data_IF_963889436622
#
_entry.id   IF_963889436622
#
_cell.length_a   1.000
_cell.length_b   1.000
_cell.length_c   1.000
_cell.angle_alpha   90.00
_cell.angle_beta   90.00
_cell.angle_gamma   90.00
#
_symmetry.space_group_name_H-M   'P 1'
#
loop_
_entity.id
_entity.type
_entity.pdbx_description
1 polymer ?
#
# COMPACT_ATOMS: atom_id res chain seq x y z
N UNK A 1 18.37 29.29 -13.81
CA UNK A 1 17.44 27.76 -13.13
C UNK A 1 18.46 27.14 -12.28
N UNK A 2 18.10 26.45 -11.38
CA UNK A 2 18.92 25.71 -10.77
C UNK A 2 19.03 24.14 -10.71
N UNK A 3 20.76 24.15 -10.74
CA UNK A 3 21.31 22.71 -11.48
C UNK A 3 22.20 22.13 -10.69
N UNK A 4 22.29 20.77 -10.39
CA UNK A 4 23.43 20.46 -9.24
C UNK A 4 24.39 20.59 -9.51
N UNK A 5 25.36 20.82 -8.90
CA UNK A 5 27.10 21.70 -9.27
C UNK A 5 27.68 20.43 -9.29
N UNK A 6 27.45 19.44 -8.01
CA UNK A 6 27.94 18.10 -7.60
C UNK A 6 27.43 17.13 -7.58
N UNK A 7 27.79 16.04 -8.03
CA UNK A 7 27.13 14.43 -8.00
C UNK A 7 27.38 14.26 -6.80
N UNK A 8 25.94 13.91 -6.01
CA UNK A 8 25.98 13.26 -5.02
C UNK A 8 26.46 11.90 -4.42
N UNK A 9 26.59 11.90 -2.95
CA UNK A 9 27.61 10.84 -2.53
C UNK A 9 27.09 9.78 -2.89
N UNK A 10 27.41 8.08 -3.02
CA UNK A 10 26.54 6.89 -2.99
C UNK A 10 25.94 7.12 -1.44
N UNK A 11 26.20 7.48 -0.74
CA UNK A 11 26.05 7.11 0.76
C UNK A 11 24.37 8.10 1.16
N UNK A 12 24.68 9.51 0.22
CA UNK A 12 23.88 10.15 1.03
C UNK A 12 22.21 9.80 -0.17
N UNK A 13 22.82 9.56 -0.92
CA UNK A 13 21.98 9.15 -2.41
C UNK A 13 21.01 7.11 -1.98
N UNK A 14 21.75 6.98 -1.35
CA UNK A 14 21.45 5.64 -0.73
C UNK A 14 20.44 6.00 0.68
N UNK A 15 20.84 6.48 1.48
CA UNK A 15 20.11 6.78 2.39
C UNK A 15 18.72 7.77 2.18
N UNK A 16 18.64 8.29 0.86
CA UNK A 16 17.44 9.31 0.78
C UNK A 16 16.66 8.22 -0.33
N UNK A 17 17.14 7.24 -0.90
CA UNK A 17 16.34 6.00 -1.51
C UNK A 17 15.43 5.11 -0.60
N UNK A 18 16.13 5.27 0.59
CA UNK A 18 15.55 3.97 1.45
C UNK A 18 14.42 4.40 2.23
N UNK A 19 14.56 5.93 2.04
CA UNK A 19 13.15 6.48 2.65
C UNK A 19 11.69 5.86 2.22
N UNK A 20 12.12 5.63 0.62
CA UNK A 20 11.00 5.82 -0.60
C UNK A 20 11.05 3.69 0.07
N UNK A 21 9.60 4.02 0.49
CA UNK A 21 9.01 3.00 0.98
C UNK A 21 7.58 3.03 0.85
N UNK A 22 7.23 1.48 0.59
CA UNK A 22 5.48 1.55 1.39
C UNK A 22 5.02 0.73 1.92
N UNK A 23 3.91 1.59 2.96
CA UNK A 23 3.51 1.22 4.07
C UNK A 23 2.35 -0.07 3.76
N UNK A 24 2.58 -1.05 4.48
CA UNK A 24 1.54 -2.14 4.21
C UNK A 24 0.08 -1.69 4.96
N UNK A 25 -0.89 -1.52 4.03
CA UNK A 25 -2.37 -1.12 4.72
C UNK A 25 -2.47 -3.04 5.78
N UNK A 26 -2.85 -2.21 7.09
CA UNK A 26 -3.63 -3.19 8.04
C UNK A 26 -4.65 -3.72 7.45
N UNK A 27 -5.10 -4.76 7.31
CA UNK A 27 -6.27 -5.40 6.80
C UNK A 27 -7.15 -6.35 8.17
N UNK A 28 -7.95 -6.25 7.85
CA UNK A 28 -9.12 -6.99 8.95
C UNK A 28 -10.11 -7.89 8.10
N UNK A 29 -10.16 -8.81 8.91
CA UNK A 29 -11.07 -10.26 8.69
C UNK A 29 -12.67 -10.03 8.26
N UNK A 30 -12.80 -10.40 7.20
CA UNK A 30 -14.75 -10.46 7.02
C UNK A 30 -15.12 -11.54 5.92
N UNK A 31 -16.12 -12.48 6.79
CA UNK A 31 -16.82 -13.27 5.72
C UNK A 31 -17.68 -12.65 4.58
N UNK A 32 -17.46 -12.96 3.72
CA UNK A 32 -18.17 -12.83 2.38
C UNK A 32 -18.50 -13.78 1.60
N UNK A 33 -19.73 -14.27 1.17
CA UNK A 33 -20.63 -15.45 0.59
C UNK A 33 -19.87 -16.64 1.45
N UNK A 34 -19.87 -16.93 2.89
CA UNK A 34 -19.09 -18.07 3.56
C UNK A 34 -17.49 -17.80 3.03
N UNK A 35 -16.90 -17.63 2.67
CA UNK A 35 -15.39 -17.40 2.63
C UNK A 35 -14.99 -16.46 2.95
N UNK A 36 -13.55 -16.31 4.19
CA UNK A 36 -13.15 -15.41 4.45
C UNK A 36 -11.84 -14.88 3.80
N UNK A 37 -12.22 -13.41 3.84
CA UNK A 37 -11.55 -12.39 3.13
C UNK A 37 -10.68 -11.57 4.31
N UNK A 38 -9.72 -11.11 3.86
CA UNK A 38 -8.62 -9.47 4.48
C UNK A 38 -9.02 -8.59 3.06
N UNK A 39 -9.32 -7.78 3.72
CA UNK A 39 -9.76 -6.30 3.55
C UNK A 39 -9.26 -5.38 4.79
N UNK A 40 -9.15 -3.76 3.63
CA UNK A 40 -8.38 -2.66 4.53
C UNK A 40 -9.69 -2.34 5.07
N UNK A 41 -9.94 -1.77 6.70
CA UNK A 41 -10.55 -1.54 7.33
C UNK A 41 -11.80 -0.43 7.03
N UNK A 42 -11.63 0.12 6.02
CA UNK A 42 -12.24 1.26 4.74
C UNK A 42 -13.04 0.52 4.47
N UNK A 43 -13.05 -0.42 3.75
CA UNK A 43 -13.39 -1.30 2.53
C UNK A 43 -14.68 -1.80 3.31
N UNK A 44 -14.20 -2.59 4.60
CA UNK A 44 -15.10 -3.37 5.28
C UNK A 44 -16.79 -3.55 5.05
N UNK A 45 -17.43 -2.03 4.87
CA UNK A 45 -18.62 -2.09 4.60
C UNK A 45 -18.98 -2.40 3.57
N UNK A 46 -18.12 -2.06 2.62
CA UNK A 46 -18.26 -2.34 1.14
C UNK A 46 -18.44 -3.91 0.38
N UNK A 47 -17.29 -4.69 1.25
CA UNK A 47 -17.17 -6.37 0.97
C UNK A 47 -18.33 -6.62 1.86
N UNK A 48 -18.91 -6.32 2.91
CA UNK A 48 -20.38 -6.99 3.28
C UNK A 48 -21.49 -7.10 2.49
N UNK A 49 -21.15 -5.79 1.65
CA UNK A 49 -22.59 -5.40 0.96
C UNK A 49 -22.52 -6.05 -0.36
N UNK A 50 -21.30 -6.92 -0.82
CA UNK A 50 -21.16 -7.01 -2.39
C UNK A 50 -20.54 -6.38 -2.94
N UNK A 51 -20.22 -4.81 -2.98
CA UNK A 51 -19.97 -3.79 -3.62
C UNK A 51 -18.64 -3.72 -4.25
N UNK A 52 -17.67 -4.74 -3.76
CA UNK A 52 -16.23 -4.73 -4.57
C UNK A 52 -16.06 -6.43 -4.70
N UNK A 53 -15.24 -6.42 -5.84
CA UNK A 53 -14.76 -7.97 -6.53
C UNK A 53 -13.93 -8.12 -5.13
N UNK A 54 -13.80 -9.44 -4.93
CA UNK A 54 -12.62 -9.83 -3.97
C UNK A 54 -11.54 -10.48 -4.43
N UNK A 55 -11.51 -11.24 -6.00
CA UNK A 55 -11.53 -12.75 -6.64
C UNK A 55 -10.30 -11.94 -7.30
N UNK A 56 -10.14 -10.79 -7.81
CA UNK A 56 -9.15 -10.46 -8.81
C UNK A 56 -7.94 -10.44 -8.85
N UNK A 57 -7.54 -11.22 -9.32
CA UNK A 57 -6.12 -11.82 -9.24
C UNK A 57 -5.07 -10.83 -10.19
#
# INVERSE_FOLDING_TARGET
MATPKRRMSRANTRSRRSQWKATKAELVGVTVAGQKHKVPRRLLKAARLGLIDLDRR
#
